data_IF_682082402792
#
_entry.id   IF_682082402792
#
_cell.length_a   1.000
_cell.length_b   1.000
_cell.length_c   1.000
_cell.angle_alpha   90.00
_cell.angle_beta   90.00
_cell.angle_gamma   90.00
#
_symmetry.space_group_name_H-M   'P 1'
#
loop_
_entity.id
_entity.type
_entity.pdbx_description
1 polymer ?
#
# COMPACT_ATOMS: atom_id res chain seq x y z
N UNK A 1 -11.23 -12.69 -30.49
CA UNK A 1 -11.09 -12.82 -28.66
C UNK A 1 -10.07 -13.54 -27.95
N UNK A 2 -8.76 -13.36 -28.55
CA UNK A 2 -7.79 -13.95 -27.92
C UNK A 2 -6.80 -13.41 -27.73
N UNK A 3 -6.92 -12.00 -27.60
CA UNK A 3 -5.80 -10.92 -27.85
C UNK A 3 -5.48 -10.17 -26.62
N UNK A 4 -6.77 -10.23 -25.99
CA UNK A 4 -7.16 -9.58 -24.62
C UNK A 4 -6.31 -10.35 -22.96
N UNK A 5 -6.01 -11.48 -23.21
CA UNK A 5 -5.35 -12.25 -22.16
C UNK A 5 -3.76 -11.85 -21.55
N UNK A 6 -3.25 -11.71 -22.50
CA UNK A 6 -1.28 -11.45 -22.47
C UNK A 6 -1.69 -9.73 -21.96
N UNK A 7 -2.66 -9.23 -22.17
CA UNK A 7 -2.52 -7.64 -21.60
C UNK A 7 -3.58 -7.63 -20.00
N UNK A 8 -4.20 -8.49 -19.99
CA UNK A 8 -4.26 -8.79 -18.56
C UNK A 8 -3.51 -9.39 -17.55
N UNK A 9 -3.09 -10.48 -18.21
CA UNK A 9 -1.74 -11.28 -17.43
C UNK A 9 -0.72 -9.96 -17.04
N UNK A 10 -0.20 -9.16 -17.97
CA UNK A 10 0.66 -7.92 -18.03
C UNK A 10 0.29 -6.91 -16.84
N UNK A 11 -1.25 -6.50 -16.64
CA UNK A 11 -1.60 -5.58 -15.49
C UNK A 11 -1.79 -6.77 -14.41
N UNK A 12 -1.92 -7.47 -14.08
CA UNK A 12 -2.07 -8.52 -13.18
C UNK A 12 -0.49 -8.31 -12.88
N UNK A 13 0.18 -8.77 -13.19
CA UNK A 13 2.04 -8.57 -12.72
C UNK A 13 2.68 -7.36 -12.58
N UNK A 14 2.30 -6.38 -13.59
CA UNK A 14 2.29 -5.71 -12.72
C UNK A 14 2.37 -5.01 -11.79
N UNK A 15 0.45 -4.96 -11.33
CA UNK A 15 0.20 -4.57 -9.73
C UNK A 15 1.04 -5.77 -8.92
N UNK A 16 1.32 -6.94 -9.11
CA UNK A 16 1.86 -7.70 -8.45
C UNK A 16 3.56 -6.73 -7.51
N UNK A 17 3.55 -6.80 -8.93
CA UNK A 17 5.24 -5.55 -8.55
C UNK A 17 5.35 -4.43 -8.30
N UNK A 18 4.34 -3.59 -8.25
CA UNK A 18 3.95 -2.43 -7.50
C UNK A 18 3.24 -2.71 -5.92
N UNK A 19 2.90 -3.42 -6.00
CA UNK A 19 1.99 -4.08 -4.67
C UNK A 19 3.38 -4.66 -3.61
N UNK A 20 4.77 -5.09 -3.93
CA UNK A 20 5.48 -5.44 -3.42
C UNK A 20 6.61 -4.41 -3.26
N UNK A 21 6.61 -3.13 -4.01
CA UNK A 21 7.24 -2.23 -3.89
C UNK A 21 6.51 -1.04 -2.86
N UNK A 22 5.08 -1.29 -2.44
CA UNK A 22 4.43 -0.56 -1.71
C UNK A 22 4.80 -1.41 -0.21
N UNK A 23 4.24 -2.80 -0.06
CA UNK A 23 4.83 -3.25 0.95
C UNK A 23 6.23 -3.13 1.56
N UNK A 24 6.86 -2.72 0.62
CA UNK A 24 8.58 -2.53 1.29
C UNK A 24 8.81 -1.10 1.54
N UNK A 25 7.55 -0.77 2.47
CA UNK A 25 7.87 0.54 3.33
C UNK A 25 9.00 2.03 2.04
N UNK A 26 10.09 1.54 2.55
CA UNK A 26 11.14 2.18 1.70
C UNK A 26 11.10 3.00 0.18
N UNK A 27 10.20 1.81 -0.56
CA UNK A 27 10.01 2.42 -2.06
C UNK A 27 8.64 2.11 -2.41
N UNK A 28 8.38 2.57 -0.86
CA UNK A 28 6.25 3.41 -1.18
C UNK A 28 6.23 4.17 -2.24
N UNK A 29 7.00 5.59 -2.08
CA UNK A 29 6.81 6.64 -3.25
C UNK A 29 7.01 5.82 -4.22
N UNK A 30 7.63 5.10 -4.80
CA UNK A 30 8.38 4.65 -5.92
C UNK A 30 6.97 3.60 -6.76
N UNK A 31 6.42 3.19 -5.68
CA UNK A 31 5.32 1.91 -5.86
C UNK A 31 4.11 2.44 -6.49
N UNK A 32 3.58 3.73 -5.18
CA UNK A 32 2.65 4.84 -5.87
C UNK A 32 2.57 5.58 -7.12
N UNK A 33 3.94 6.00 -7.38
CA UNK A 33 3.66 6.48 -8.36
C UNK A 33 3.69 5.87 -9.95
N UNK A 34 4.14 4.66 -9.63
CA UNK A 34 3.27 3.55 -10.92
C UNK A 34 2.33 2.62 -10.52
N UNK A 35 2.19 3.00 -9.48
CA UNK A 35 0.53 2.53 -9.58
C UNK A 35 -0.58 3.26 -10.16
N UNK A 36 -0.27 4.61 -9.89
CA UNK A 36 -1.10 5.71 -10.65
C UNK A 36 -1.45 5.24 -12.08
N UNK A 37 -0.53 5.09 -13.06
CA UNK A 37 -0.97 4.90 -14.72
C UNK A 37 -0.98 3.74 -14.92
N UNK A 38 -1.01 2.57 -13.81
CA UNK A 38 -1.40 1.34 -13.79
C UNK A 38 -3.06 1.41 -13.48
N UNK A 39 -3.46 1.59 -12.47
CA UNK A 39 -4.70 2.04 -12.27
C UNK A 39 -5.71 2.76 -12.53
N UNK A 40 -4.91 3.84 -13.76
CA UNK A 40 -5.96 4.47 -14.54
C UNK A 40 -5.95 3.99 -15.24
N UNK A 41 -5.32 2.96 -15.70
CA UNK A 41 -5.95 1.91 -17.04
C UNK A 41 -7.05 1.18 -16.67
N UNK A 42 -6.56 0.54 -15.67
CA UNK A 42 -7.80 -0.77 -14.94
C UNK A 42 -8.88 0.15 -14.92
N UNK A 43 -9.21 1.39 -14.65
CA UNK A 43 -10.13 2.45 -14.26
C UNK A 43 -10.82 2.46 -15.70
N UNK A 44 -10.56 2.59 -16.71
CA UNK A 44 -10.91 3.24 -17.91
C UNK A 44 -11.39 2.02 -18.32
N UNK A 45 -10.53 0.63 -18.23
CA UNK A 45 -11.13 -0.76 -18.35
C UNK A 45 -12.85 -1.20 -17.48
N UNK A 46 -12.67 -0.91 -16.04
CA UNK A 46 -13.99 -0.90 -15.27
C UNK A 46 -14.64 -0.51 -16.23
N UNK A 47 -14.93 0.77 -16.73
CA UNK A 47 -16.20 1.87 -17.50
C UNK A 47 -16.45 1.26 -18.26
N UNK A 48 -15.50 0.89 -19.12
CA UNK A 48 -15.81 0.51 -20.50
C UNK A 48 -16.35 -0.83 -20.99
N UNK A 49 -16.02 -1.71 -19.85
CA UNK A 49 -16.52 -3.29 -20.16
C UNK A 49 -18.07 -3.23 -18.84
N UNK A 50 -18.51 -2.01 -18.20
CA UNK A 50 -19.56 -1.90 -17.40
C UNK A 50 -20.00 -3.07 -16.65
N UNK A 51 -18.51 -3.28 -15.80
CA UNK A 51 -18.83 -4.23 -14.37
C UNK A 51 -19.46 -3.72 -13.40
N UNK A 52 -20.80 -3.43 -13.68
CA UNK A 52 -21.57 -3.53 -12.11
C UNK A 52 -21.01 -3.22 -10.80
N UNK A 53 -20.47 -2.34 -10.06
CA UNK A 53 -19.77 -2.27 -8.87
C UNK A 53 -18.35 -2.29 -8.99
N UNK A 54 -17.80 -2.60 -9.86
CA UNK A 54 -16.42 -2.56 -9.82
C UNK A 54 -15.48 -1.13 -10.34
N UNK A 55 -16.31 -0.18 -11.02
CA UNK A 55 -15.60 1.05 -11.09
C UNK A 55 -15.43 1.51 -9.82
N UNK A 56 -16.43 1.49 -8.71
CA UNK A 56 -16.81 2.18 -7.62
C UNK A 56 -15.21 1.66 -6.76
N UNK A 57 -14.85 0.37 -6.61
CA UNK A 57 -13.70 0.43 -5.73
C UNK A 57 -12.69 1.00 -6.73
N UNK A 58 -12.33 0.27 -8.02
CA UNK A 58 -11.26 0.56 -8.52
C UNK A 58 -10.83 2.46 -8.37
N UNK A 59 -11.82 3.29 -8.54
CA UNK A 59 -12.15 4.47 -8.11
C UNK A 59 -11.79 5.26 -6.49
N UNK A 60 -12.48 4.28 -5.61
CA UNK A 60 -11.38 4.51 -4.23
C UNK A 60 -9.99 4.42 -3.88
N UNK A 61 -9.78 2.85 -4.97
CA UNK A 61 -8.18 2.87 -4.39
C UNK A 61 -7.61 3.59 -5.38
N UNK A 62 -7.87 4.41 -6.63
CA UNK A 62 -7.45 5.28 -7.27
C UNK A 62 -6.89 6.84 -6.77
N UNK A 63 -8.53 6.97 -5.92
CA UNK A 63 -8.23 7.85 -5.07
C UNK A 63 -7.34 7.73 -3.85
N UNK A 64 -7.11 6.71 -3.45
CA UNK A 64 -6.63 6.31 -2.29
C UNK A 64 -4.99 6.49 -2.83
N UNK A 65 -4.52 5.99 -3.77
CA UNK A 65 -3.48 6.30 -4.15
C UNK A 65 -2.84 7.67 -4.44
N UNK A 66 -3.62 8.72 -4.82
CA UNK A 66 -3.76 10.17 -4.81
C UNK A 66 -3.75 10.61 -3.39
N UNK A 67 -4.02 10.13 -2.74
CA UNK A 67 -4.07 10.44 -1.29
C UNK A 67 -2.54 10.30 -0.91
N UNK A 68 -2.33 9.26 -1.42
CA UNK A 68 -0.96 8.53 -0.59
C UNK A 68 0.13 9.01 -1.46
N UNK A 69 -0.04 9.90 -2.61
CA UNK A 69 0.66 10.73 -3.37
C UNK A 69 0.63 11.79 -3.08
N UNK A 70 0.58 12.30 -2.60
CA UNK A 70 0.09 14.26 -2.11
C UNK A 70 0.48 14.23 -0.39
N UNK A 71 0.03 12.71 0.15
CA UNK A 71 1.12 12.48 1.54
C UNK A 71 2.52 12.69 1.35
N UNK A 72 2.85 11.98 0.61
CA UNK A 72 4.88 11.58 -0.03
C UNK A 72 4.69 12.30 -0.55
N UNK A 73 4.20 13.51 -1.45
CA UNK A 73 4.48 14.99 -1.91
C UNK A 73 6.36 15.35 -1.62
N UNK A 74 6.53 15.41 -0.10
CA UNK A 74 8.01 15.96 0.14
C UNK A 74 9.08 15.33 0.05
N UNK A 75 9.01 13.77 0.03
CA UNK A 75 9.90 13.09 -0.76
C UNK A 75 9.89 13.15 -2.32
N UNK A 76 8.71 13.32 -2.88
CA UNK A 76 8.26 13.27 -4.15
C UNK A 76 8.94 14.39 -5.04
N UNK A 77 9.52 15.68 -4.26
CA UNK A 77 10.23 16.52 -5.11
C UNK A 77 11.66 15.82 -5.42
N UNK A 78 12.07 14.90 -4.86
CA UNK A 78 13.54 14.01 -4.92
C UNK A 78 13.36 13.78 -7.07
N UNK A 79 12.18 13.51 -7.19
CA UNK A 79 11.69 12.80 -8.69
C UNK A 79 11.77 14.12 -9.70
N UNK A 80 11.10 15.46 -9.15
CA UNK A 80 10.67 16.43 -9.57
C UNK A 80 12.56 17.42 -9.86
N UNK A 81 13.28 16.82 -9.28
CA UNK A 81 14.77 18.01 -8.97
C UNK A 81 14.31 19.27 -8.48
N UNK A 82 13.78 19.06 -7.28
CA UNK A 82 13.01 20.18 -6.45
C UNK A 82 13.93 20.09 -5.20
N UNK A 83 14.41 21.27 -4.67
CA UNK A 83 15.22 21.02 -3.39
C UNK A 83 14.28 20.19 -2.10
N UNK A 84 15.00 19.21 -1.82
CA UNK A 84 14.32 17.80 -0.16
C UNK A 84 14.39 18.97 0.35
N UNK A 85 13.52 19.10 0.94
CA UNK A 85 13.13 19.40 2.27
C UNK A 85 12.84 18.26 3.74
N UNK A 86 14.04 18.35 3.93
CA UNK A 86 14.36 17.48 5.19
C UNK A 86 13.63 16.80 6.21
N UNK A 87 12.66 15.97 5.99
CA UNK A 87 11.84 15.13 6.43
C UNK A 87 12.55 14.08 7.90
N UNK A 88 12.59 15.04 9.17
CA UNK A 88 12.99 14.17 9.73
C UNK A 88 12.83 12.31 9.76
N UNK A 89 13.92 11.63 9.38
CA UNK A 89 13.86 10.28 9.43
C UNK A 89 12.80 9.82 10.53
N UNK A 90 12.18 8.84 10.13
CA UNK A 90 11.29 8.21 11.75
C UNK A 90 12.44 7.43 12.30
N UNK A 91 12.75 7.07 13.77
CA UNK A 91 13.85 6.48 14.16
C UNK A 91 14.01 5.01 13.29
N UNK A 92 15.20 4.17 12.96
CA UNK A 92 15.55 2.96 12.66
C UNK A 92 14.59 1.95 13.09
N UNK A 93 14.18 1.68 14.39
CA UNK A 93 13.01 1.25 15.29
C UNK A 93 11.78 1.01 14.83
N UNK A 94 11.55 2.36 14.61
CA UNK A 94 10.15 2.67 14.06
C UNK A 94 9.77 1.91 12.58
N UNK A 95 11.07 2.10 11.66
CA UNK A 95 11.09 1.66 10.08
C UNK A 95 10.72 0.34 10.37
N UNK A 96 12.01 -0.59 11.56
CA UNK A 96 11.79 -1.89 11.47
C UNK A 96 10.57 -2.49 11.87
N UNK A 97 10.13 -1.84 12.48
CA UNK A 97 8.50 -2.12 13.10
C UNK A 97 7.53 -2.35 12.18
N UNK A 98 7.16 -0.90 11.14
CA UNK A 98 6.44 -1.02 10.69
C UNK A 98 6.98 -2.25 9.16
N UNK A 99 7.96 -2.39 8.77
CA UNK A 99 8.21 -3.35 7.91
C UNK A 99 7.40 -4.77 8.48
N UNK A 100 8.13 -5.16 10.05
CA UNK A 100 7.68 -6.52 10.13
C UNK A 100 6.58 -6.61 10.37
N UNK A 101 5.44 -5.29 10.97
CA UNK A 101 3.87 -5.66 10.45
C UNK A 101 3.42 -5.34 9.36
N UNK A 102 3.81 -5.35 8.56
CA UNK A 102 3.79 -5.24 7.17
C UNK A 102 3.76 -6.35 6.58
N UNK A 103 5.16 -7.23 6.80
CA UNK A 103 5.24 -8.53 6.36
C UNK A 103 4.03 -9.26 7.10
N UNK A 104 3.76 -9.61 8.42
CA UNK A 104 2.83 -10.31 9.07
C UNK A 104 1.98 -9.83 8.47
N UNK A 105 1.07 -8.79 8.25
CA UNK A 105 -0.48 -8.64 7.48
C UNK A 105 -0.52 -9.45 6.29
N UNK A 106 1.10 -8.96 5.45
CA UNK A 106 1.09 -10.05 4.22
C UNK A 106 0.87 -11.20 4.40
N UNK A 107 1.71 -12.42 5.11
CA UNK A 107 2.23 -13.41 5.31
C UNK A 107 0.33 -14.17 6.13
N UNK A 108 -0.20 -13.31 6.69
CA UNK A 108 -1.01 -13.62 7.25
C UNK A 108 -2.39 -14.10 6.37
N UNK A 109 -2.44 -12.60 5.54
CA UNK A 109 -3.41 -12.67 4.14
C UNK A 109 -3.20 -13.97 3.25
N UNK A 110 -2.05 -14.02 2.65
CA UNK A 110 -1.43 -14.86 2.34
C UNK A 110 -1.99 -16.59 2.68
N UNK A 111 -1.58 -16.81 3.77
CA UNK A 111 -2.16 -17.82 4.39
C UNK A 111 -3.59 -18.08 4.44
N UNK A 112 -4.23 -17.10 5.31
CA UNK A 112 -5.86 -17.10 5.19
C UNK A 112 -6.15 -17.61 3.84
N UNK A 113 -5.60 -17.05 2.81
CA UNK A 113 -6.35 -17.21 1.17
C UNK A 113 -5.76 -18.57 0.76
N UNK A 114 -4.76 -19.52 1.44
CA UNK A 114 -4.74 -20.61 0.77
C UNK A 114 -5.20 -21.42 1.88
N UNK A 115 -5.40 -21.53 2.61
CA UNK A 115 -6.52 -22.85 4.08
C UNK A 115 -7.79 -22.57 3.70
N UNK A 116 -8.52 -21.29 3.66
CA UNK A 116 -10.31 -20.86 3.89
C UNK A 116 -10.66 -20.72 2.51
N UNK A 117 -11.64 -21.98 2.17
CA UNK A 117 -12.39 -21.20 0.97
C UNK A 117 -13.66 -20.71 1.27
N UNK A 118 -14.23 -20.97 2.48
CA UNK A 118 -15.39 -19.83 3.39
C UNK A 118 -14.72 -18.73 3.31
N UNK A 119 -14.73 -17.13 2.51
CA UNK A 119 -14.35 -15.91 3.07
C UNK A 119 -15.41 -15.43 4.12
N UNK A 120 -14.92 -15.30 4.92
CA UNK A 120 -15.60 -14.47 6.23
C UNK A 120 -14.69 -13.28 6.69
N UNK A 121 -15.08 -12.13 5.36
CA UNK A 121 -14.58 -10.75 5.46
C UNK A 121 -14.45 -10.05 6.64
N UNK A 122 -15.53 -10.37 7.91
CA UNK A 122 -15.08 -9.43 8.70
C UNK A 122 -14.34 -9.86 9.57
N UNK A 123 -13.96 -11.48 9.54
CA UNK A 123 -13.09 -11.88 10.07
C UNK A 123 -11.20 -11.56 9.65
N UNK A 124 -11.17 -11.39 8.69
CA UNK A 124 -10.51 -11.13 8.06
C UNK A 124 -9.96 -9.37 8.32
N UNK A 125 -11.14 -8.78 7.92
CA UNK A 125 -11.20 -6.80 8.07
C UNK A 125 -10.74 -7.21 9.61
N UNK A 126 -11.09 -7.78 10.83
CA UNK A 126 -10.89 -7.45 12.05
C UNK A 126 -9.58 -7.95 12.73
N UNK A 127 -8.92 -8.81 11.91
CA UNK A 127 -7.39 -9.20 12.37
C UNK A 127 -6.47 -8.24 11.90
N UNK A 128 -6.73 -7.57 10.60
CA UNK A 128 -5.91 -6.44 9.83
C UNK A 128 -5.82 -5.60 10.43
N UNK A 129 -7.72 -4.97 11.35
CA UNK A 129 -7.67 -3.98 12.03
C UNK A 129 -6.45 -3.93 13.01
N UNK A 130 -6.64 -4.95 13.79
CA UNK A 130 -6.07 -5.41 14.96
C UNK A 130 -4.57 -5.34 15.26
N UNK A 131 -4.19 -6.04 14.15
CA UNK A 131 -2.41 -6.04 13.91
C UNK A 131 -2.15 -4.89 13.37
N UNK A 132 -2.67 -4.13 12.27
CA UNK A 132 -2.69 -2.36 12.35
C UNK A 132 -2.46 -1.48 13.58
N UNK A 133 -3.61 -1.90 14.11
CA UNK A 133 -3.85 -1.11 15.67
C UNK A 133 -2.88 -1.55 16.72
N UNK A 134 -2.42 -2.07 17.20
CA UNK A 134 -1.11 -3.14 17.71
C UNK A 134 0.23 -2.21 17.30
N UNK A 135 0.52 -2.34 15.93
CA UNK A 135 1.51 -1.14 15.16
C UNK A 135 1.43 0.36 15.29
N UNK A 136 0.38 0.49 15.34
CA UNK A 136 0.09 1.77 15.48
C UNK A 136 0.47 2.50 16.98
N UNK A 137 0.09 1.40 17.93
CA UNK A 137 0.03 1.69 19.07
C UNK A 137 1.91 1.69 20.21
N UNK A 138 2.40 1.13 19.48
CA UNK A 138 3.15 0.09 19.89
C UNK A 138 4.61 2.01 18.90
N UNK A 139 3.79 1.90 18.12
CA UNK A 139 4.54 3.21 17.41
C UNK A 139 4.73 4.33 18.14
N UNK A 140 3.68 4.33 18.53
CA UNK A 140 2.79 5.87 19.10
C UNK A 140 3.47 5.68 20.35
N UNK A 141 3.87 4.76 21.23
CA UNK A 141 4.24 4.38 22.68
C UNK A 141 6.04 4.47 22.54
N UNK A 142 6.66 3.78 21.36
CA UNK A 142 8.37 3.82 21.07
C UNK A 142 8.38 5.96 20.69
N UNK A 143 7.54 6.46 20.35
CA UNK A 143 7.85 7.90 20.00
C UNK A 143 7.44 8.80 21.14
N UNK A 144 7.02 8.50 22.26
CA UNK A 144 6.52 9.08 23.60
C UNK A 144 7.70 8.74 24.42
N UNK A 145 7.95 6.86 24.49
CA UNK A 145 9.46 6.97 25.65
C UNK A 145 10.85 7.46 24.74
N UNK A 146 10.76 7.58 23.90
CA UNK A 146 11.89 7.86 22.97
C UNK A 146 12.72 9.32 23.02
N UNK A 147 11.43 10.54 23.63
CA UNK A 147 11.62 11.53 23.83
C UNK A 147 12.76 11.93 25.20
N UNK A 148 13.44 10.67 26.22
CA UNK A 148 13.96 11.30 27.29
C UNK A 148 15.30 11.31 27.75
N UNK A 149 15.89 10.60 26.57
CA UNK A 149 17.52 10.49 26.08
C UNK A 149 18.39 11.60 25.68
N UNK A 150 17.51 12.66 25.02
CA UNK A 150 18.39 14.00 24.76
C UNK A 150 18.42 14.80 26.01
N UNK A 151 18.90 14.59 27.15
CA UNK A 151 19.35 15.68 27.86
C UNK A 151 20.84 15.98 27.50
#
# INVERSE_FOLDING_TARGET
MYQSGLYWQFIGVAQCVVGLLLLTQRYATLGAVLFLPIMTSIFVITISYDFAGTPIITGLMLLANLLLLAWDWPTLRVLVNLPVQAVPAPPRATTRLWEGVGAMLFAYTAGYRVYTEAYNFLVWAGICALVGGLGLLTAWWLRRNGGQHQD
#
